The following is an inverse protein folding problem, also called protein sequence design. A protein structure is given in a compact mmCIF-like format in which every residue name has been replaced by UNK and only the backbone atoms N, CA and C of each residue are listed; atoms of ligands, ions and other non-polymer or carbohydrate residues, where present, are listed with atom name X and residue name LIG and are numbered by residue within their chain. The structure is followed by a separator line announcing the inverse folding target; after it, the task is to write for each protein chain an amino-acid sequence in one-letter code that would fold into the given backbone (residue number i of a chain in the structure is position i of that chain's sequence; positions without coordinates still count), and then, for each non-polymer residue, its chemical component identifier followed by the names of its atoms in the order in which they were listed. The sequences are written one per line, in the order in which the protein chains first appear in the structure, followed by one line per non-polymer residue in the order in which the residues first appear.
data_IF_210569713364
#
_entry.id   IF_210569713364
#
_cell.length_a   1.000
_cell.length_b   1.000
_cell.length_c   1.000
_cell.angle_alpha   90.00
_cell.angle_beta   90.00
_cell.angle_gamma   90.00
#
_symmetry.space_group_name_H-M   'P 1'
#
loop_
_entity.id
_entity.type
_entity.pdbx_description
1 polymer ?
#
# COMPACT_ATOMS: atom_id res chain seq x y z
N UNK A 1 2.25 -20.80 -37.65
CA UNK A 1 3.54 -20.34 -37.19
C UNK A 1 4.22 -18.81 -36.92
N UNK A 2 4.15 -18.83 -35.88
CA UNK A 2 5.18 -17.43 -36.11
C UNK A 2 6.70 -18.10 -35.22
N UNK A 3 7.48 -18.77 -34.98
CA UNK A 3 8.74 -18.82 -33.82
C UNK A 3 9.47 -17.41 -34.46
N UNK A 4 9.41 -16.34 -33.29
CA UNK A 4 10.31 -15.46 -33.23
C UNK A 4 9.93 -13.72 -33.00
N UNK A 5 8.50 -13.83 -33.14
CA UNK A 5 7.95 -11.58 -33.06
C UNK A 5 7.58 -11.93 -32.32
N UNK A 6 7.44 -12.97 -30.99
CA UNK A 6 6.69 -11.83 -29.30
C UNK A 6 7.27 -10.76 -28.64
N UNK A 7 9.13 -10.88 -29.39
CA UNK A 7 10.01 -9.95 -28.46
C UNK A 7 9.80 -8.85 -28.50
N UNK A 8 9.47 -8.25 -30.34
CA UNK A 8 9.16 -6.97 -30.56
C UNK A 8 7.91 -6.24 -30.20
N UNK A 9 7.19 -7.20 -29.32
CA UNK A 9 5.78 -6.20 -29.31
C UNK A 9 5.66 -5.54 -27.79
N UNK A 10 7.05 -6.18 -26.91
CA UNK A 10 7.02 -5.88 -25.98
C UNK A 10 7.73 -3.99 -25.48
N UNK A 11 8.61 -3.76 -26.49
CA UNK A 11 9.49 -2.97 -27.42
C UNK A 11 8.52 -1.56 -27.19
N UNK A 12 7.09 -1.88 -28.07
CA UNK A 12 6.60 -0.70 -28.53
C UNK A 12 5.49 0.26 -27.99
N UNK A 13 5.39 1.79 -27.92
CA UNK A 13 4.42 2.18 -27.43
C UNK A 13 2.71 1.51 -27.13
N UNK A 14 1.84 1.60 -26.10
CA UNK A 14 1.04 0.78 -25.34
C UNK A 14 0.12 1.16 -26.35
N UNK A 15 -0.28 2.37 -26.98
CA UNK A 15 -1.49 2.75 -27.86
C UNK A 15 -0.98 1.93 -29.46
N UNK A 16 0.30 1.81 -29.99
CA UNK A 16 0.79 1.07 -31.06
C UNK A 16 0.71 -0.38 -31.25
N UNK A 17 0.93 -0.61 -30.22
CA UNK A 17 0.21 -2.22 -29.67
C UNK A 17 -1.13 -2.73 -29.65
N UNK A 18 -1.50 -1.53 -29.26
CA UNK A 18 -3.27 -2.00 -29.20
C UNK A 18 -3.91 -2.14 -30.57
N UNK A 19 -3.30 -0.81 -31.40
CA UNK A 19 -3.59 -0.66 -32.89
C UNK A 19 -3.35 -1.92 -33.68
N UNK A 20 -1.80 -2.27 -33.40
CA UNK A 20 -1.07 -3.49 -34.38
C UNK A 20 -2.42 -4.39 -34.09
N UNK A 21 -2.56 -4.65 -32.82
CA UNK A 21 -2.77 -6.70 -32.18
C UNK A 21 -4.70 -6.09 -32.67
N UNK A 22 -4.99 -4.87 -32.85
CA UNK A 22 -6.37 -4.71 -33.63
C UNK A 22 -6.41 -4.78 -35.00
N UNK A 23 -5.33 -4.57 -35.92
CA UNK A 23 -5.50 -4.38 -37.33
C UNK A 23 -5.03 -5.96 -37.71
N UNK A 24 -4.31 -6.47 -37.21
CA UNK A 24 -3.06 -7.78 -37.32
C UNK A 24 -3.92 -9.19 -37.21
N UNK A 25 -4.57 -9.50 -36.29
CA UNK A 25 -5.47 -10.49 -35.80
C UNK A 25 -6.64 -10.40 -35.67
N UNK A 26 -7.33 -11.37 -36.14
CA UNK A 26 -8.48 -12.04 -36.36
C UNK A 26 -9.33 -12.22 -34.87
N UNK A 27 -10.53 -11.52 -34.93
CA UNK A 27 -11.11 -11.64 -33.17
C UNK A 27 -10.71 -13.02 -32.28
N UNK A 28 -10.91 -13.86 -33.18
CA UNK A 28 -10.51 -15.60 -32.53
C UNK A 28 -9.17 -15.44 -32.19
N UNK A 29 -8.01 -14.89 -32.80
CA UNK A 29 -6.76 -14.84 -32.59
C UNK A 29 -6.88 -13.91 -31.16
N UNK A 30 -7.07 -13.28 -30.86
CA UNK A 30 -7.46 -11.93 -29.90
C UNK A 30 -7.62 -12.46 -29.19
N UNK A 31 -9.08 -13.36 -28.86
CA UNK A 31 -9.18 -14.06 -27.74
C UNK A 31 -8.44 -15.17 -27.42
N UNK A 32 -8.18 -15.91 -28.49
CA UNK A 32 -6.90 -16.64 -27.83
C UNK A 32 -5.41 -16.33 -27.49
N UNK A 33 -4.81 -14.97 -28.01
CA UNK A 33 -3.75 -14.60 -27.27
C UNK A 33 -3.97 -14.37 -25.99
N UNK A 34 -5.53 -13.86 -25.80
CA UNK A 34 -5.50 -13.13 -24.71
C UNK A 34 -5.80 -14.57 -23.34
N UNK A 35 -6.15 -15.72 -23.62
CA UNK A 35 -6.30 -16.80 -22.87
C UNK A 35 -4.98 -17.36 -22.76
N UNK A 36 -4.13 -16.90 -24.05
CA UNK A 36 -2.35 -17.28 -23.70
C UNK A 36 -1.87 -16.47 -22.45
N UNK A 37 -1.74 -15.71 -22.86
CA UNK A 37 -1.13 -14.23 -21.79
C UNK A 37 -1.78 -14.44 -20.46
N UNK A 38 -2.93 -14.80 -20.18
CA UNK A 38 -3.95 -14.78 -18.90
C UNK A 38 -2.80 -16.29 -18.06
N UNK A 39 -2.73 -17.38 -19.15
CA UNK A 39 -2.26 -18.45 -18.68
C UNK A 39 -0.81 -18.83 -18.43
N UNK A 40 0.20 -17.72 -19.05
CA UNK A 40 1.17 -17.39 -18.70
C UNK A 40 1.51 -16.57 -17.56
N UNK A 41 0.66 -15.74 -17.15
CA UNK A 41 0.58 -15.34 -15.96
C UNK A 41 1.14 -16.05 -14.23
N UNK A 42 0.06 -17.11 -14.65
CA UNK A 42 -0.03 -18.30 -13.69
C UNK A 42 1.24 -19.28 -13.66
N UNK A 43 2.15 -18.75 -14.45
CA UNK A 43 3.32 -19.61 -14.91
C UNK A 43 4.31 -19.36 -14.81
N UNK A 44 4.49 -18.08 -14.24
CA UNK A 44 5.83 -17.28 -13.12
C UNK A 44 5.99 -17.82 -11.94
N UNK A 45 6.77 -18.97 -11.81
CA UNK A 45 7.02 -19.89 -10.71
C UNK A 45 7.63 -18.91 -9.45
N UNK A 46 7.20 -19.11 -8.46
CA UNK A 46 8.15 -18.15 -6.85
C UNK A 46 9.63 -18.82 -7.00
N UNK A 47 10.32 -17.94 -7.34
CA UNK A 47 11.68 -18.09 -7.00
C UNK A 47 12.06 -16.86 -6.53
N UNK A 48 11.70 -16.12 -5.01
CA UNK A 48 12.79 -15.14 -4.68
C UNK A 48 12.48 -15.61 -2.66
N UNK A 49 13.01 -16.90 -2.64
CA UNK A 49 13.24 -17.24 -0.98
C UNK A 49 14.60 -16.68 -0.05
N UNK A 50 14.84 -15.67 0.55
CA UNK A 50 15.91 -15.69 1.23
C UNK A 50 17.66 -15.35 0.45
N UNK A 51 17.50 -14.01 0.89
CA UNK A 51 19.26 -13.69 0.38
C UNK A 51 19.10 -13.10 2.12
N UNK A 52 19.46 -13.24 3.03
CA UNK A 52 20.27 -12.78 4.04
C UNK A 52 21.86 -12.53 4.08
N UNK A 53 22.76 -11.69 3.74
CA UNK A 53 23.92 -11.51 3.52
C UNK A 53 24.54 -10.65 5.05
N UNK A 54 24.95 -11.31 5.61
CA UNK A 54 26.37 -10.39 6.63
C UNK A 54 27.37 -10.74 6.35
N UNK A 55 28.05 -8.79 6.10
CA UNK A 55 29.39 -8.64 6.86
C UNK A 55 30.67 -8.91 5.78
N UNK A 56 31.64 -7.45 6.10
CA UNK A 56 33.18 -7.38 6.11
C UNK A 56 33.57 -6.92 4.59
N UNK A 57 34.02 -5.79 4.54
CA UNK A 57 35.63 -5.44 5.20
C UNK A 57 36.60 -5.71 4.82
N UNK A 58 37.70 -4.62 3.78
CA UNK A 58 39.15 -4.62 3.40
C UNK A 58 38.99 -3.54 2.54
N UNK A 59 39.52 -2.85 2.48
CA UNK A 59 41.13 -2.14 2.82
C UNK A 59 41.83 -2.87 1.51
N UNK A 60 42.72 -1.74 0.52
CA UNK A 60 43.53 -0.57 1.41
C UNK A 60 44.14 0.02 -0.41
N UNK A 61 43.93 0.95 -0.74
CA UNK A 61 44.75 1.26 -2.10
C UNK A 61 44.66 3.17 -2.23
N UNK A 62 45.64 3.69 -2.20
CA UNK A 62 45.93 5.05 -1.75
C UNK A 62 46.08 5.38 -3.59
N UNK A 63 46.01 7.09 -3.46
CA UNK A 63 46.45 7.89 -4.79
C UNK A 63 46.27 9.26 -4.31
N UNK A 64 47.45 10.07 -4.15
CA UNK A 64 47.41 11.32 -3.75
C UNK A 64 47.32 12.07 -5.00
N UNK A 65 46.31 13.40 -4.41
CA UNK A 65 46.57 14.60 -5.12
C UNK A 65 46.52 15.79 -4.60
N UNK A 66 47.52 16.06 -4.18
CA UNK A 66 47.72 17.47 -4.00
C UNK A 66 46.86 19.07 -4.92
N UNK A 67 46.02 19.45 -4.24
CA UNK A 67 46.09 21.03 -4.84
C UNK A 67 45.71 22.45 -4.06
N UNK A 68 46.69 23.49 -3.92
CA UNK A 68 46.75 24.12 -2.90
C UNK A 68 46.03 25.38 -3.99
N UNK A 69 45.47 26.36 -3.62
CA UNK A 69 45.66 28.17 -4.38
C UNK A 69 44.20 28.90 -3.35
N UNK A 70 44.47 30.01 -2.11
CA UNK A 70 45.00 31.28 -2.31
C UNK A 70 44.18 32.03 -2.71
N UNK A 71 43.60 33.35 -2.30
CA UNK A 71 43.08 34.12 -1.96
C UNK A 71 41.96 34.82 -1.28
N UNK A 72 42.32 36.19 -0.48
CA UNK A 72 42.53 37.06 -0.12
C UNK A 72 41.24 37.88 0.00
N UNK A 73 41.29 38.69 0.76
CA UNK A 73 41.15 40.06 1.22
C UNK A 73 40.37 40.75 0.84
N UNK A 74 38.84 41.06 1.60
CA UNK A 74 38.76 42.96 1.42
C UNK A 74 37.62 43.25 2.79
N UNK A 75 37.82 43.74 3.82
CA UNK A 75 37.69 45.32 4.35
C UNK A 75 36.87 46.10 3.46
N UNK A 76 35.80 46.03 3.89
CA UNK A 76 35.55 47.48 4.92
C UNK A 76 33.98 48.28 4.99
N UNK A 77 33.90 48.61 6.08
CA UNK A 77 32.85 49.71 6.55
C UNK A 77 31.38 49.52 7.05
N UNK A 78 31.39 50.65 8.53
CA UNK A 78 30.49 50.51 8.90
C UNK A 78 29.10 52.11 8.61
N UNK A 79 28.17 52.04 9.15
CA UNK A 79 27.41 52.54 10.18
C UNK A 79 25.96 53.08 10.40
N UNK A 80 25.14 52.54 11.19
CA UNK A 80 24.37 53.55 11.33
C UNK A 80 22.38 53.58 10.67
N UNK A 81 21.82 53.30 11.10
CA UNK A 81 20.70 53.60 12.02
C UNK A 81 19.48 52.79 12.90
N UNK A 82 19.30 53.26 13.50
CA UNK A 82 18.95 52.47 14.60
C UNK A 82 17.45 52.62 14.83
N UNK A 83 16.65 51.07 14.99
CA UNK A 83 15.20 51.57 15.28
C UNK A 83 14.75 50.26 16.21
N UNK A 84 14.26 51.01 17.56
CA UNK A 84 14.11 50.48 18.51
C UNK A 84 12.57 49.65 18.27
N UNK A 85 11.82 48.63 18.10
CA UNK A 85 11.06 47.72 18.44
C UNK A 85 11.29 46.26 18.81
N UNK A 86 10.08 45.62 19.58
CA UNK A 86 10.66 44.17 20.30
C UNK A 86 9.62 43.28 19.23
N UNK A 87 10.21 42.23 19.24
CA UNK A 87 9.37 41.03 18.62
C UNK A 87 9.97 40.01 18.63
N UNK A 88 9.60 38.98 19.01
CA UNK A 88 9.44 37.25 19.16
C UNK A 88 10.83 36.46 18.84
N UNK A 89 10.89 35.69 19.78
CA UNK A 89 11.25 34.33 20.14
C UNK A 89 11.96 33.71 18.81
N UNK A 90 13.29 33.85 19.03
CA UNK A 90 14.17 32.72 18.02
C UNK A 90 14.00 31.19 18.60
N UNK A 91 13.62 31.07 17.03
CA UNK A 91 13.85 29.30 17.00
C UNK A 91 14.12 28.47 15.84
N UNK A 92 15.29 27.35 16.44
CA UNK A 92 16.46 27.22 15.48
C UNK A 92 16.17 26.92 14.10
N UNK A 93 17.30 27.23 13.31
CA UNK A 93 17.65 26.16 11.90
C UNK A 93 17.80 25.11 11.72
N UNK A 94 16.85 24.40 10.99
CA UNK A 94 17.11 22.90 10.56
C UNK A 94 17.95 22.90 9.09
N UNK A 95 19.16 22.28 9.00
CA UNK A 95 19.74 22.32 7.77
C UNK A 95 19.48 20.94 7.34
N UNK A 96 18.95 21.13 5.72
CA UNK A 96 19.01 20.15 5.10
C UNK A 96 20.23 19.42 4.67
N UNK A 97 20.74 18.38 4.51
CA UNK A 97 21.57 17.23 3.83
C UNK A 97 21.03 16.07 2.84
N UNK A 98 20.98 16.31 1.93
CA UNK A 98 20.86 15.62 0.72
C UNK A 98 21.95 14.41 1.06
N UNK A 99 21.44 13.21 0.18
CA UNK A 99 22.84 11.98 -0.12
C UNK A 99 22.18 10.98 -1.15
N UNK A 100 22.44 11.52 -2.29
CA UNK A 100 22.23 10.82 -3.30
C UNK A 100 22.77 9.41 -3.53
N UNK A 101 22.29 7.94 -3.60
CA UNK A 101 23.01 6.72 -3.99
C UNK A 101 22.77 6.13 -4.97
N UNK A 102 23.69 6.28 -6.01
CA UNK A 102 23.81 5.40 -7.29
C UNK A 102 24.44 4.05 -6.94
N UNK A 103 23.56 3.08 -7.71
CA UNK A 103 23.77 1.49 -7.81
C UNK A 103 24.48 1.06 -9.15
N UNK A 104 25.93 0.59 -9.18
CA UNK A 104 26.40 0.19 -10.39
C UNK A 104 26.43 -1.71 -9.58
N UNK A 105 26.25 -2.13 -10.97
CA UNK A 105 25.90 -3.88 -11.30
C UNK A 105 27.78 -4.49 -11.24
N UNK A 106 27.48 -5.95 -11.10
CA UNK A 106 28.61 -6.65 -10.50
C UNK A 106 28.16 -7.63 -11.64
N UNK A 107 29.65 -8.56 -12.65
CA UNK A 107 30.09 -9.68 -12.70
C UNK A 107 30.44 -10.96 -11.79
N UNK A 108 30.22 -11.73 -12.21
CA UNK A 108 30.09 -12.95 -11.42
C UNK A 108 32.01 -13.62 -11.64
N UNK A 109 32.01 -14.37 -10.64
CA UNK A 109 33.09 -15.14 -10.87
C UNK A 109 33.05 -16.52 -9.26
N UNK A 110 33.81 -17.30 -9.97
CA UNK A 110 33.34 -19.02 -9.32
C UNK A 110 34.49 -19.36 -7.97
N UNK A 111 34.15 -20.58 -7.82
CA UNK A 111 34.64 -21.29 -6.66
C UNK A 111 34.87 -21.81 -5.27
N UNK A 112 35.18 -22.28 -4.81
CA UNK A 112 34.51 -23.96 -4.49
C UNK A 112 34.59 -24.07 -3.19
N UNK A 113 34.22 -25.03 -2.80
CA UNK A 113 34.43 -26.60 -1.77
C UNK A 113 33.93 -26.18 -0.09
N UNK A 114 33.35 -27.05 0.18
CA UNK A 114 33.41 -28.26 1.57
C UNK A 114 31.92 -27.99 2.34
N UNK A 115 31.45 -29.52 2.42
CA UNK A 115 30.92 -30.37 3.40
C UNK A 115 30.73 -29.91 4.50
N UNK A 116 29.28 -30.47 5.60
CA UNK A 116 29.71 -31.66 6.40
C UNK A 116 28.17 -31.79 7.09
N UNK A 117 27.98 -32.60 7.10
CA UNK A 117 27.02 -33.21 8.47
C UNK A 117 25.48 -32.73 8.59
N UNK A 118 24.89 -33.65 7.71
CA UNK A 118 23.72 -34.72 8.64
C UNK A 118 23.55 -34.38 10.09
N UNK A 119 21.77 -34.29 10.44
CA UNK A 119 21.43 -34.89 11.83
C UNK A 119 19.65 -35.01 11.28
N UNK A 120 19.68 -36.08 11.33
CA UNK A 120 18.22 -37.04 11.30
C UNK A 120 17.55 -36.99 12.61
N UNK A 121 16.38 -36.26 12.92
CA UNK A 121 15.44 -36.81 13.75
C UNK A 121 14.32 -36.35 13.59
N UNK A 122 13.72 -38.09 13.66
CA UNK A 122 12.14 -38.05 14.17
C UNK A 122 11.73 -38.05 15.13
N UNK A 123 10.23 -37.82 14.77
CA UNK A 123 9.48 -37.69 16.24
C UNK A 123 8.30 -37.53 15.67
N UNK A 124 7.49 -38.84 15.06
CA UNK A 124 6.11 -39.31 15.22
C UNK A 124 5.17 -39.22 16.71
N UNK A 125 4.48 -38.33 16.57
CA UNK A 125 3.58 -37.97 18.13
C UNK A 125 1.88 -37.64 17.15
N UNK A 126 1.06 -38.55 17.28
CA UNK A 126 -0.18 -39.13 16.94
C UNK A 126 -0.56 -38.64 18.27
N UNK A 127 -1.76 -37.88 18.28
CA UNK A 127 -2.83 -37.73 19.73
C UNK A 127 -3.86 -37.42 18.94
N UNK A 128 -4.90 -38.52 18.42
CA UNK A 128 -6.42 -38.41 18.75
C UNK A 128 -7.19 -37.89 19.68
N UNK A 129 -7.88 -37.01 19.91
CA UNK A 129 -8.66 -36.92 20.86
C UNK A 129 -9.81 -36.44 20.57
N UNK A 130 -10.81 -37.80 20.29
CA UNK A 130 -12.50 -37.14 19.82
C UNK A 130 -12.94 -36.35 21.07
N UNK A 131 -13.59 -35.45 20.94
CA UNK A 131 -15.31 -35.51 22.06
C UNK A 131 -16.23 -34.30 21.10
N UNK A 132 -17.29 -34.69 21.59
CA UNK A 132 -18.37 -34.06 20.86
C UNK A 132 -19.20 -33.20 21.69
N UNK A 133 -20.04 -32.23 21.17
CA UNK A 133 -21.02 -31.36 21.88
C UNK A 133 -21.49 -30.46 20.38
N UNK A 134 -23.27 -30.76 19.70
CA UNK A 134 -23.86 -30.24 18.96
C UNK A 134 -24.37 -29.26 19.81
N UNK A 135 -24.06 -27.82 19.15
CA UNK A 135 -24.64 -26.56 20.17
C UNK A 135 -25.94 -26.45 18.63
N UNK A 136 -27.27 -26.07 19.17
CA UNK A 136 -27.68 -25.91 18.34
C UNK A 136 -27.46 -24.27 17.89
N UNK A 137 -26.95 -23.94 16.65
CA UNK A 137 -26.78 -22.57 16.55
C UNK A 137 -27.98 -21.52 15.92
N UNK A 138 -28.57 -20.72 17.10
CA UNK A 138 -29.01 -19.54 16.47
C UNK A 138 -28.52 -18.63 15.50
N UNK A 139 -29.46 -18.66 13.98
CA UNK A 139 -28.93 -17.62 13.14
C UNK A 139 -28.54 -16.46 13.25
N UNK A 140 -27.61 -16.20 13.97
CA UNK A 140 -27.54 -14.92 14.24
C UNK A 140 -27.23 -13.88 12.49
N UNK A 141 -27.46 -12.60 12.51
CA UNK A 141 -27.41 -11.42 11.43
C UNK A 141 -26.03 -11.98 10.78
N UNK A 142 -26.08 -12.50 9.43
CA UNK A 142 -24.73 -13.04 8.79
C UNK A 142 -23.45 -11.70 8.33
N UNK A 143 -22.77 -12.14 9.72
CA UNK A 143 -21.57 -11.10 9.17
C UNK A 143 -21.28 -11.58 7.84
N UNK A 144 -20.95 -10.63 6.82
CA UNK A 144 -20.21 -11.06 5.45
C UNK A 144 -19.00 -10.94 5.88
N UNK A 145 -18.51 -12.38 5.58
CA UNK A 145 -17.24 -12.77 5.90
C UNK A 145 -16.16 -12.00 5.16
N UNK A 146 -14.97 -11.38 5.40
CA UNK A 146 -13.99 -11.03 5.22
C UNK A 146 -13.55 -11.38 4.31
N UNK A 147 -13.22 -10.39 3.53
CA UNK A 147 -13.05 -10.74 1.37
C UNK A 147 -11.88 -12.10 1.39
N UNK A 148 -12.50 -12.70 0.39
CA UNK A 148 -11.61 -14.30 -0.15
C UNK A 148 -10.17 -13.39 -0.71
N UNK A 149 -9.34 -14.68 -0.40
CA UNK A 149 -7.64 -13.99 -0.24
C UNK A 149 -7.89 -14.94 -1.41
N UNK A 150 -7.07 -13.38 -3.08
CA UNK A 150 -6.04 -13.20 -3.94
C UNK A 150 -6.15 -14.74 -4.82
N UNK A 151 -5.78 -15.55 -4.69
CA UNK A 151 -5.19 -17.32 -5.40
C UNK A 151 -6.60 -17.63 -6.42
N UNK A 152 -5.52 -17.28 -7.76
CA UNK A 152 -6.65 -18.34 -9.03
C UNK A 152 -8.01 -17.85 -9.72
N UNK A 153 -8.63 -16.61 -8.93
CA UNK A 153 -9.77 -16.74 -9.66
C UNK A 153 -9.94 -15.47 -10.68
N UNK A 154 -9.97 -15.95 -11.73
CA UNK A 154 -10.29 -14.84 -12.56
C UNK A 154 -11.37 -13.55 -12.70
N UNK A 155 -10.77 -12.40 -12.35
CA UNK A 155 -11.35 -11.62 -11.60
C UNK A 155 -10.94 -10.43 -12.53
N UNK A 156 -12.15 -10.34 -13.16
CA UNK A 156 -12.53 -8.87 -13.81
C UNK A 156 -12.48 -8.01 -12.88
N UNK A 157 -11.36 -6.86 -13.00
CA UNK A 157 -11.38 -5.70 -11.82
C UNK A 157 -12.52 -5.23 -11.43
N UNK A 158 -13.13 -5.02 -10.26
CA UNK A 158 -13.92 -4.63 -9.78
C UNK A 158 -15.97 -5.04 -10.21
N UNK A 159 -15.46 -6.42 -10.87
CA UNK A 159 -16.58 -7.44 -10.72
C UNK A 159 -16.06 -8.29 -9.63
N UNK A 160 -16.90 -9.11 -8.34
CA UNK A 160 -16.72 -9.81 -7.70
C UNK A 160 -17.94 -10.67 -7.68
N UNK A 161 -17.26 -11.99 -7.64
CA UNK A 161 -18.02 -13.24 -7.87
C UNK A 161 -18.19 -13.84 -6.40
N UNK A 162 -19.18 -14.75 -5.98
CA UNK A 162 -19.18 -15.30 -4.40
C UNK A 162 -20.22 -16.51 -4.88
N UNK A 163 -19.45 -17.88 -4.50
CA UNK A 163 -20.48 -18.99 -4.85
C UNK A 163 -21.37 -18.91 -3.20
N UNK A 164 -22.14 -19.27 -3.67
CA UNK A 164 -23.18 -19.94 -2.42
C UNK A 164 -24.05 -20.74 -2.62
N UNK A 165 -24.17 -22.17 -1.90
CA UNK A 165 -24.83 -23.41 -1.96
C UNK A 165 -24.77 -23.82 -3.79
N UNK A 166 -23.65 -23.45 -4.27
CA UNK A 166 -23.45 -23.92 -5.76
C UNK A 166 -23.44 -22.92 -6.20
N UNK A 167 -24.26 -22.19 -6.26
CA UNK A 167 -24.85 -20.92 -6.89
C UNK A 167 -23.64 -19.75 -7.02
N UNK A 168 -23.31 -19.25 -8.41
CA UNK A 168 -22.51 -18.02 -8.33
C UNK A 168 -23.25 -16.61 -8.25
N UNK A 169 -22.47 -16.02 -7.78
CA UNK A 169 -23.45 -14.60 -7.38
C UNK A 169 -22.31 -13.95 -8.03
N UNK A 170 -22.23 -12.93 -8.70
CA UNK A 170 -21.53 -11.68 -9.11
C UNK A 170 -22.34 -10.32 -8.92
N UNK A 171 -21.38 -9.06 -8.61
CA UNK A 171 -21.75 -7.76 -8.09
C UNK A 171 -20.63 -6.97 -8.79
N UNK A 172 -21.04 -5.48 -8.83
CA UNK A 172 -19.93 -5.21 -9.48
C UNK A 172 -19.57 -3.85 -8.72
N UNK A 173 -18.38 -3.65 -8.69
CA UNK A 173 -17.82 -2.64 -7.58
C UNK A 173 -16.99 -1.60 -8.21
N UNK A 174 -17.09 -0.33 -7.81
CA UNK A 174 -16.24 0.73 -8.09
C UNK A 174 -15.95 1.88 -7.28
N UNK A 175 -14.10 2.20 -6.79
CA UNK A 175 -14.43 3.23 -6.20
C UNK A 175 -14.06 4.86 -6.46
N UNK A 176 -14.83 5.56 -6.55
CA UNK A 176 -14.66 6.75 -7.00
C UNK A 176 -14.13 8.04 -5.58
N UNK A 177 -13.17 8.37 -5.60
CA UNK A 177 -12.36 8.95 -4.89
C UNK A 177 -11.92 7.82 -3.86
N UNK A 178 -13.28 8.03 -2.60
CA UNK A 178 -13.28 7.58 -1.23
C UNK A 178 -14.77 6.72 -1.27
N UNK A 179 -15.51 7.05 -2.13
CA UNK A 179 -16.64 6.78 -2.31
C UNK A 179 -16.40 5.04 -2.76
N UNK A 180 -17.11 4.03 -1.94
CA UNK A 180 -17.23 2.91 -3.03
C UNK A 180 -18.26 2.64 -3.47
N UNK A 181 -19.07 2.34 -4.48
CA UNK A 181 -20.40 1.97 -5.07
C UNK A 181 -20.23 0.31 -5.37
N UNK A 182 -21.62 0.25 -5.06
CA UNK A 182 -21.61 -1.61 -4.47
C UNK A 182 -23.16 -1.98 -4.89
N UNK A 183 -22.95 -2.97 -6.37
CA UNK A 183 -24.42 -2.89 -6.83
C UNK A 183 -24.86 -4.23 -6.02
N UNK A 184 -26.20 -4.68 -6.15
CA UNK A 184 -26.91 -6.04 -5.74
C UNK A 184 -26.20 -7.00 -6.62
N UNK A 185 -26.37 -8.25 -5.65
CA UNK A 185 -25.94 -9.35 -6.77
C UNK A 185 -26.73 -9.79 -7.51
N UNK A 186 -25.84 -10.63 -8.75
CA UNK A 186 -26.83 -11.02 -9.48
C UNK A 186 -26.40 -12.53 -9.63
N UNK A 187 -26.76 -13.38 -10.66
CA UNK A 187 -26.62 -14.64 -11.01
C UNK A 187 -26.28 -14.56 -12.94
N UNK A 188 -26.77 -13.40 -13.21
CA UNK A 188 -25.94 -12.76 -14.51
C UNK A 188 -25.26 -12.04 -14.87
N UNK A 189 -24.06 -13.02 -15.37
CA UNK A 189 -23.02 -11.90 -15.58
C UNK A 189 -22.97 -10.84 -16.03
N UNK A 190 -23.65 -10.83 -17.72
CA UNK A 190 -24.15 -9.94 -18.44
C UNK A 190 -24.95 -8.81 -17.56
N UNK A 191 -25.61 -8.67 -16.94
CA UNK A 191 -26.38 -7.68 -15.94
C UNK A 191 -25.45 -6.99 -15.20
N UNK A 192 -24.10 -7.45 -14.33
CA UNK A 192 -23.42 -7.54 -13.75
C UNK A 192 -22.61 -6.47 -14.71
N UNK A 193 -22.08 -7.26 -15.60
CA UNK A 193 -20.81 -6.24 -16.53
C UNK A 193 -21.32 -5.08 -17.74
N UNK A 194 -22.70 -4.94 -17.47
CA UNK A 194 -23.53 -3.86 -17.84
C UNK A 194 -23.43 -2.78 -16.67
N UNK A 195 -23.71 -3.42 -14.89
CA UNK A 195 -23.73 -2.17 -14.17
C UNK A 195 -22.20 -2.01 -14.19
N UNK A 196 -20.78 -2.98 -14.20
CA UNK A 196 -19.66 -2.34 -14.06
C UNK A 196 -19.45 -1.29 -14.85
N UNK A 197 -19.77 -1.41 -16.14
CA UNK A 197 -19.15 0.01 -17.79
C UNK A 197 -20.13 1.29 -17.26
N UNK A 198 -20.72 0.99 -16.33
CA UNK A 198 -21.62 2.45 -16.15
C UNK A 198 -20.76 2.98 -15.41
N UNK A 199 -20.40 1.73 -13.88
CA UNK A 199 -19.66 2.23 -12.75
C UNK A 199 -18.26 2.67 -13.12
N UNK A 200 -17.64 2.52 -14.28
CA UNK A 200 -17.00 2.66 -14.73
C UNK A 200 -16.39 3.98 -15.63
N UNK A 201 -17.40 3.99 -16.11
CA UNK A 201 -17.69 5.50 -16.95
C UNK A 201 -18.04 6.59 -15.80
N UNK A 202 -18.43 6.46 -14.91
CA UNK A 202 -18.73 7.56 -13.57
C UNK A 202 -17.68 7.76 -12.80
N UNK A 203 -16.65 6.86 -12.83
CA UNK A 203 -15.17 6.79 -12.56
C UNK A 203 -14.14 7.52 -13.13
N UNK A 204 -14.22 7.28 -14.42
CA UNK A 204 -13.51 7.86 -15.87
C UNK A 204 -14.00 9.14 -15.66
N UNK A 205 -15.21 9.85 -15.73
CA UNK A 205 -15.75 11.34 -16.05
C UNK A 205 -15.37 12.13 -14.06
N UNK A 206 -15.56 11.03 -13.35
CA UNK A 206 -14.78 11.88 -12.29
C UNK A 206 -13.64 12.13 -11.76
N UNK A 207 -12.50 11.72 -12.58
CA UNK A 207 -11.21 11.94 -12.99
C UNK A 207 -10.50 12.84 -13.90
N UNK A 208 -11.51 13.17 -14.49
CA UNK A 208 -11.12 14.48 -15.66
C UNK A 208 -11.49 15.79 -14.50
N UNK A 209 -12.10 15.91 -13.53
CA UNK A 209 -12.14 16.97 -12.76
C UNK A 209 -11.50 16.88 -11.60
N UNK A 210 -10.34 16.52 -11.25
CA UNK A 210 -9.06 17.38 -10.31
C UNK A 210 -10.05 16.61 -8.82
N UNK A 211 -8.94 17.56 -8.32
CA UNK A 211 -9.44 17.65 -6.47
C UNK A 211 -10.17 18.82 -6.19
N UNK A 212 -10.69 19.54 -7.26
CA UNK A 212 -11.41 20.99 -6.76
C UNK A 212 -12.79 20.28 -5.46
N UNK A 213 -12.76 21.58 -4.66
CA UNK A 213 -14.19 21.33 -3.47
C UNK A 213 -15.22 21.29 -3.49
N UNK A 214 -15.81 20.71 -5.30
CA UNK A 214 -17.66 20.16 -5.22
C UNK A 214 -17.50 18.98 -5.40
N UNK A 215 -16.66 18.64 -4.74
CA UNK A 215 -16.65 16.80 -5.37
C UNK A 215 -17.67 16.36 -5.27
N UNK A 216 -19.12 16.37 -4.33
CA UNK A 216 -19.73 16.03 -3.93
C UNK A 216 -21.21 16.37 -5.43
N UNK A 217 -21.42 17.59 -5.49
CA UNK A 217 -22.42 18.34 -6.34
C UNK A 217 -22.04 17.87 -7.73
N UNK A 218 -20.45 17.43 -8.11
CA UNK A 218 -19.92 16.78 -9.50
C UNK A 218 -20.56 15.58 -9.29
N UNK A 219 -20.63 14.87 -8.39
CA UNK A 219 -20.65 13.35 -8.01
C UNK A 219 -22.18 12.83 -8.20
N UNK A 220 -22.86 13.55 -7.69
CA UNK A 220 -24.48 14.01 -7.90
C UNK A 220 -24.85 13.68 -9.38
N UNK A 221 -24.41 14.87 -9.88
CA UNK A 221 -24.66 15.32 -11.45
C UNK A 221 -24.42 14.00 -12.12
N UNK A 222 -22.82 13.82 -12.12
CA UNK A 222 -22.33 12.61 -12.81
C UNK A 222 -22.85 11.38 -13.11
N UNK A 223 -22.99 11.19 -11.36
CA UNK A 223 -23.81 9.58 -11.35
C UNK A 223 -25.43 9.76 -11.99
N UNK A 224 -26.22 10.87 -11.63
CA UNK A 224 -27.63 10.93 -12.79
C UNK A 224 -27.15 10.84 -14.20
N UNK A 225 -26.34 11.64 -14.56
CA UNK A 225 -25.99 11.79 -16.08
C UNK A 225 -25.25 10.39 -16.58
N UNK A 226 -24.57 9.93 -16.42
CA UNK A 226 -23.87 8.27 -16.46
C UNK A 226 -25.08 7.28 -16.27
N UNK A 227 -25.92 7.08 -15.16
CA UNK A 227 -27.03 6.05 -15.51
C UNK A 227 -28.21 6.76 -16.02
N UNK A 228 -28.28 8.19 -16.33
CA UNK A 228 -29.37 7.68 -17.88
C UNK A 228 -28.36 7.79 -19.01
N UNK A 229 -27.80 7.79 -19.61
CA UNK A 229 -27.01 7.55 -20.82
C UNK A 229 -26.58 6.06 -20.82
N UNK A 230 -27.00 5.42 -19.97
CA UNK A 230 -27.15 3.77 -19.95
C UNK A 230 -28.58 3.44 -19.59
N UNK A 231 -29.35 4.31 -19.68
CA UNK A 231 -30.39 3.69 -19.45
C UNK A 231 -30.98 2.53 -17.70
N UNK A 232 -29.99 3.18 -17.04
CA UNK A 232 -30.23 2.41 -15.55
C UNK A 232 -30.80 3.64 -14.51
N UNK A 233 -31.28 2.94 -13.55
CA UNK A 233 -31.25 4.08 -12.37
C UNK A 233 -30.79 2.56 -10.96
N UNK A 234 -30.15 3.84 -10.02
CA UNK A 234 -29.59 3.42 -9.13
C UNK A 234 -30.46 2.71 -8.34
N UNK A 235 -31.69 2.69 -7.82
CA UNK A 235 -32.95 1.70 -7.29
C UNK A 235 -32.85 0.33 -8.10
N UNK A 236 -32.73 0.08 -9.74
CA UNK A 236 -32.66 -0.47 -10.72
C UNK A 236 -31.34 -1.55 -10.00
N UNK A 237 -30.30 -0.97 -9.99
CA UNK A 237 -28.66 -1.75 -9.55
C UNK A 237 -28.79 -2.60 -8.13
N UNK A 238 -29.53 -1.94 -7.50
CA UNK A 238 -29.54 -2.39 -5.81
C UNK A 238 -28.02 -1.39 -5.33
N UNK A 239 -27.95 -0.20 -6.17
CA UNK A 239 -26.83 0.33 -5.83
C UNK A 239 -26.71 0.92 -4.34
N UNK A 240 -25.51 0.36 -3.76
CA UNK A 240 -25.44 1.06 -2.13
C UNK A 240 -23.77 1.69 -2.81
N UNK A 241 -23.93 2.48 -1.30
CA UNK A 241 -22.67 2.94 -0.96
C UNK A 241 -22.05 2.65 0.05
N UNK A 242 -20.90 3.14 0.85
CA UNK A 242 -19.81 3.27 1.81
C UNK A 242 -18.62 4.06 1.09
N UNK A 243 -17.81 4.77 2.49
CA UNK A 243 -16.83 5.70 2.46
C UNK A 243 -15.75 4.46 2.71
N UNK A 244 -14.57 4.58 2.49
CA UNK A 244 -13.40 3.82 2.33
C UNK A 244 -12.35 4.63 2.54
N UNK A 245 -11.31 4.02 3.26
CA UNK A 245 -10.09 5.18 3.98
C UNK A 245 -9.18 4.33 4.92
N UNK A 246 -7.73 4.46 4.18
CA UNK A 246 -7.06 3.75 4.73
C UNK A 246 -6.62 3.96 6.29
N UNK A 247 -6.40 3.97 7.39
CA UNK A 247 -5.82 4.07 8.32
C UNK A 247 -3.72 3.24 8.78
N UNK A 248 -3.29 4.33 8.81
CA UNK A 248 -2.09 4.18 8.94
C UNK A 248 -1.50 3.11 10.63
N UNK A 249 -2.54 3.85 11.60
CA UNK A 249 -2.66 3.64 12.86
C UNK A 249 -2.97 1.69 13.16
N UNK A 250 -4.06 1.08 12.41
CA UNK A 250 -3.99 -0.57 12.09
C UNK A 250 -3.57 -1.06 10.74
N UNK A 251 -3.23 -0.53 9.52
CA UNK A 251 -2.99 -0.72 8.44
C UNK A 251 -3.27 -1.80 7.82
N UNK A 252 -4.82 -0.64 7.36
CA UNK A 252 -5.37 -1.33 6.59
C UNK A 252 -6.93 -0.40 6.10
N UNK A 253 -7.30 -1.28 5.32
CA UNK A 253 -8.55 -0.04 4.50
C UNK A 253 -9.91 -0.56 5.33
N UNK A 254 -10.71 0.58 5.98
CA UNK A 254 -11.68 0.65 6.54
C UNK A 254 -12.78 0.98 5.60
N UNK A 255 -14.04 0.87 5.86
CA UNK A 255 -15.30 0.43 5.03
C UNK A 255 -16.34 0.79 6.14
N UNK A 256 -17.02 2.05 5.94
CA UNK A 256 -18.44 2.44 6.57
C UNK A 256 -19.56 1.46 6.16
N UNK A 257 -20.56 1.09 7.04
CA UNK A 257 -21.34 0.73 6.60
C UNK A 257 -21.90 0.54 5.04
N UNK A 258 -22.68 0.14 4.65
CA UNK A 258 -23.33 -0.31 3.11
C UNK A 258 -24.68 0.66 3.06
N UNK A 259 -24.50 1.89 3.09
CA UNK A 259 -26.00 2.43 2.75
C UNK A 259 -26.51 2.84 1.33
N UNK A 260 -28.07 2.86 1.25
CA UNK A 260 -28.42 2.49 0.07
C UNK A 260 -28.76 4.52 -0.57
N UNK A 261 -29.06 5.39 0.55
CA UNK A 261 -29.55 6.39 0.58
C UNK A 261 -27.69 7.40 0.19
N UNK A 262 -27.48 8.21 -0.51
CA UNK A 262 -26.56 8.45 -1.59
C UNK A 262 -26.36 10.50 -0.79
N UNK A 263 -26.72 10.89 -0.52
CA UNK A 263 -27.07 12.14 0.85
C UNK A 263 -26.61 11.78 2.17
N UNK A 264 -26.91 10.40 2.53
CA UNK A 264 -26.07 9.52 4.05
C UNK A 264 -24.70 9.40 3.67
N UNK A 265 -24.58 8.90 2.24
CA UNK A 265 -22.89 8.80 2.41
C UNK A 265 -21.98 9.63 1.96
N UNK A 266 -22.63 10.74 1.17
CA UNK A 266 -22.18 12.16 0.83
C UNK A 266 -22.00 13.27 2.47
N UNK A 267 -22.64 12.74 3.14
CA UNK A 267 -22.62 13.81 4.83
C UNK A 267 -21.69 12.81 5.62
N UNK A 268 -21.90 11.81 5.66
CA UNK A 268 -20.55 11.00 5.96
C UNK A 268 -19.21 10.93 5.65
N UNK A 269 -18.71 11.37 3.99
CA UNK A 269 -17.60 11.48 3.15
C UNK A 269 -17.07 12.77 3.58
N UNK A 270 -18.15 14.20 3.60
CA UNK A 270 -17.41 14.81 4.32
C UNK A 270 -17.00 15.55 5.31
N UNK A 271 -17.92 14.45 6.56
CA UNK A 271 -17.44 14.26 7.68
C UNK A 271 -16.11 13.63 7.72
N UNK A 272 -15.70 12.34 6.84
CA UNK A 272 -14.01 11.99 6.94
C UNK A 272 -13.24 12.90 6.32
N UNK A 273 -13.85 13.29 5.43
CA UNK A 273 -12.94 14.80 4.89
C UNK A 273 -12.34 15.54 5.00
N UNK A 274 -13.16 15.95 6.17
CA UNK A 274 -12.35 17.35 7.54
C UNK A 274 -11.54 17.00 8.03
N UNK A 275 -11.37 15.37 8.16
CA UNK A 275 -10.25 15.15 9.42
C UNK A 275 -8.99 15.15 8.88
N UNK A 276 -7.90 15.87 9.78
CA UNK A 276 -6.70 15.75 9.58
C UNK A 276 -6.39 14.66 8.61
N UNK A 277 -5.98 13.97 7.77
CA UNK A 277 -4.81 13.64 7.12
C UNK A 277 -3.44 13.65 6.84
N UNK A 278 -2.26 13.07 7.44
CA UNK A 278 -1.20 12.69 6.93
C UNK A 278 -1.70 12.10 5.13
N UNK A 279 -1.00 12.39 4.55
CA UNK A 279 -1.39 11.75 2.56
C UNK A 279 -0.31 10.72 3.11
N UNK A 280 -0.77 9.64 3.81
CA UNK A 280 0.48 8.58 3.77
C UNK A 280 -0.08 7.72 2.65
N UNK A 281 0.21 8.24 1.72
CA UNK A 281 -0.06 7.15 0.37
C UNK A 281 1.01 5.98 0.91
N UNK A 282 0.40 4.63 0.30
CA UNK A 282 1.11 3.69 0.42
C UNK A 282 3.04 3.85 -0.23
N UNK A 283 3.04 4.94 -0.88
CA UNK A 283 4.26 5.16 -1.15
C UNK A 283 5.42 6.23 -0.74
N UNK A 284 4.70 6.65 0.91
CA UNK A 284 5.27 7.32 1.62
C UNK A 284 5.56 6.61 2.80
N UNK A 285 5.94 4.69 2.45
CA UNK A 285 6.07 3.78 3.92
C UNK A 285 7.28 4.55 4.43
N UNK A 286 8.27 5.44 3.84
CA UNK A 286 9.56 6.11 4.48
C UNK A 286 8.77 7.00 5.57
N UNK A 287 8.23 7.89 5.23
CA UNK A 287 7.58 8.68 6.18
C UNK A 287 6.85 8.17 7.61
N UNK A 288 6.31 7.19 7.06
CA UNK A 288 6.04 6.53 7.82
C UNK A 288 6.34 5.77 9.49
N UNK A 289 7.71 5.79 9.06
CA UNK A 289 8.90 5.47 10.25
C UNK A 289 9.05 6.50 11.37
N UNK A 290 8.89 7.67 10.41
CA UNK A 290 9.57 8.48 11.15
C UNK A 290 8.52 9.04 12.09
N UNK A 291 6.82 8.88 12.01
CA UNK A 291 6.05 9.40 12.90
C UNK A 291 6.00 8.74 14.20
N UNK A 292 5.77 9.59 15.60
CA UNK A 292 5.03 9.09 16.18
C UNK A 292 4.43 7.91 16.73
N UNK A 293 4.14 6.77 17.38
CA UNK A 293 3.11 6.37 17.76
C UNK A 293 1.61 6.77 18.32
N UNK A 294 2.16 7.98 19.80
CA UNK A 294 1.70 8.96 19.63
C UNK A 294 0.80 9.95 19.10
N UNK A 295 1.61 10.41 17.75
CA UNK A 295 1.44 10.94 16.90
C UNK A 295 -0.16 10.29 15.78
N UNK A 296 0.16 9.35 15.57
CA UNK A 296 -0.72 8.40 14.78
C UNK A 296 -1.81 8.02 15.54
N UNK A 297 -1.70 7.54 17.05
CA UNK A 297 -2.99 7.76 17.80
C UNK A 297 -3.49 8.76 17.70
N UNK A 298 -3.09 10.25 18.24
CA UNK A 298 -4.02 11.01 17.98
C UNK A 298 -4.52 11.24 16.67
N UNK A 299 -4.20 11.17 15.59
CA UNK A 299 -5.07 11.16 14.24
C UNK A 299 -6.37 10.27 14.16
N UNK A 300 -5.82 9.22 15.02
CA UNK A 300 -6.57 8.15 14.39
C UNK A 300 -7.75 8.22 15.54
N UNK A 301 -7.81 8.78 16.96
CA UNK A 301 -8.92 9.07 17.78
C UNK A 301 -10.34 9.83 17.18
N UNK A 302 -9.66 10.75 16.73
CA UNK A 302 -11.21 11.36 15.89
C UNK A 302 -12.14 10.45 14.98
N UNK A 303 -10.84 9.69 13.21
CA UNK A 303 -11.16 8.72 12.06
C UNK A 303 -11.90 7.62 12.92
N UNK A 304 -11.71 7.00 14.44
CA UNK A 304 -12.37 6.25 14.90
C UNK A 304 -13.69 6.33 15.61
N UNK A 305 -13.76 7.31 16.47
CA UNK A 305 -15.14 7.91 16.87
C UNK A 305 -15.99 7.68 15.39
N UNK A 306 -15.85 8.87 14.19
CA UNK A 306 -16.56 8.83 13.33
C UNK A 306 -17.12 7.58 12.64
N UNK A 307 -16.26 6.75 12.62
CA UNK A 307 -15.82 5.38 12.48
C UNK A 307 -17.11 4.04 13.02
N UNK A 308 -17.08 4.36 14.35
CA UNK A 308 -17.48 3.49 15.73
C UNK A 308 -19.29 4.38 15.64
N UNK A 309 -19.30 6.06 15.26
CA UNK A 309 -20.23 6.68 15.09
C UNK A 309 -21.65 6.43 13.56
N UNK A 310 -20.53 5.50 12.74
CA UNK A 310 -21.34 5.22 11.73
C UNK A 310 -21.81 3.82 11.66
N UNK A 311 -21.18 3.00 12.01
CA UNK A 311 -21.31 1.59 12.42
C UNK A 311 -22.94 1.22 13.39
N UNK A 312 -22.64 2.50 14.85
CA UNK A 312 -23.53 2.56 15.44
C UNK A 312 -25.15 3.18 14.73
N UNK A 313 -24.70 4.48 13.75
CA UNK A 313 -26.52 4.47 13.20
C UNK A 313 -26.54 3.44 12.14
N UNK A 314 -26.27 2.18 11.74
CA UNK A 314 -26.24 1.29 11.15
C UNK A 314 -26.88 0.04 12.14
N UNK A 315 -27.19 0.57 13.59
CA UNK A 315 -27.59 -0.29 14.32
C UNK A 315 -26.73 -1.56 15.06
N UNK A 316 -25.58 -1.53 15.03
CA UNK A 316 -24.03 -2.28 15.03
C UNK A 316 -24.22 -1.90 16.99
N UNK A 317 -24.10 -2.60 17.39
CA UNK A 317 -23.55 -1.86 19.24
C UNK A 317 -21.85 -1.57 19.14
N UNK A 318 -21.93 -0.39 19.64
CA UNK A 318 -20.23 0.20 19.29
C UNK A 318 -19.51 -0.61 20.31
N UNK A 319 -19.76 -0.78 21.19
CA UNK A 319 -18.85 -2.08 22.13
C UNK A 319 -18.06 -2.75 21.27
N UNK A 320 -18.66 -4.10 20.38
CA UNK A 320 -18.64 -4.78 19.78
C UNK A 320 -17.56 -4.11 18.76
N UNK A 321 -17.86 -3.21 18.07
CA UNK A 321 -17.51 -2.22 16.95
C UNK A 321 -15.58 -1.69 17.72
N UNK A 322 -15.94 -1.38 18.86
CA UNK A 322 -14.40 -0.75 19.28
C UNK A 322 -13.54 -1.58 19.50
N UNK A 323 -13.72 -2.82 20.70
CA UNK A 323 -13.09 -4.29 20.84
C UNK A 323 -12.52 -4.68 19.88
N UNK A 324 -13.30 -4.64 18.79
CA UNK A 324 -12.79 -5.23 17.74
C UNK A 324 -11.38 -3.69 16.39
N UNK A 325 -11.62 -3.16 16.72
CA UNK A 325 -11.09 -1.79 16.01
C UNK A 325 -9.61 -2.11 17.63
N UNK A 326 -9.64 -2.13 18.83
CA UNK A 326 -8.31 -2.25 19.76
C UNK A 326 -7.50 -3.83 19.47
N UNK A 327 -8.43 -4.62 18.87
CA UNK A 327 -7.54 -6.17 18.51
C UNK A 327 -6.64 -5.96 17.81
N UNK A 328 -6.60 -4.72 16.36
CA UNK A 328 -6.55 -4.49 15.20
C UNK A 328 -5.04 -3.38 15.67
N UNK A 329 -5.92 -2.56 16.68
CA UNK A 329 -5.20 -1.40 17.31
C UNK A 329 -3.79 -2.13 18.03
N UNK A 330 -4.29 -2.82 18.64
CA UNK A 330 -2.84 -3.39 19.56
C UNK A 330 -2.12 -4.30 18.86
N UNK A 331 -2.51 -5.32 17.87
CA UNK A 331 -1.39 -6.37 17.59
C UNK A 331 -0.53 -5.16 16.59
N UNK A 332 -1.07 -3.65 15.71
CA UNK A 332 -0.53 -3.18 14.99
C UNK A 332 0.40 -2.34 15.77
N UNK A 333 0.38 -1.87 16.85
CA UNK A 333 0.77 -1.07 17.80
C UNK A 333 1.95 -1.48 17.97
N UNK A 334 1.94 -3.12 18.55
CA UNK A 334 3.09 -4.36 18.66
C UNK A 334 4.46 -4.76 18.09
N UNK A 335 3.66 -4.90 16.81
CA UNK A 335 4.49 -4.81 15.57
C UNK A 335 5.41 -3.67 14.90
N UNK A 336 4.84 -2.26 15.80
CA UNK A 336 5.85 -0.88 15.10
C UNK A 336 6.31 -0.82 16.42
N UNK A 337 6.56 -1.38 17.67
CA UNK A 337 7.41 -1.27 18.45
C UNK A 337 8.41 -1.89 18.00
N UNK A 338 7.78 -3.42 18.20
CA UNK A 338 8.73 -4.54 18.00
C UNK A 338 9.56 -3.68 16.14
N UNK A 339 9.38 -3.74 15.65
CA UNK A 339 10.55 -3.05 13.99
C UNK A 339 10.89 -1.62 14.66
N UNK A 340 10.58 -1.01 15.40
CA UNK A 340 11.28 0.17 15.97
C UNK A 340 12.53 -0.27 16.56
N UNK A 341 11.96 -1.27 17.70
CA UNK A 341 13.42 -1.63 18.41
C UNK A 341 14.34 -2.37 17.75
N UNK A 342 14.10 -3.00 16.68
CA UNK A 342 15.07 -4.09 15.98
C UNK A 342 15.76 -2.72 15.11
N UNK A 343 14.98 -1.59 14.72
CA UNK A 343 15.77 -0.71 14.18
C UNK A 343 16.92 0.14 14.85
N UNK A 344 16.44 0.27 16.07
CA UNK A 344 17.36 1.29 17.28
C UNK A 344 18.69 0.18 17.59
N UNK A 345 18.39 -1.36 17.72
CA UNK A 345 19.09 -2.29 18.23
C UNK A 345 20.48 -2.36 16.44
N UNK A 346 20.29 -2.40 15.46
CA UNK A 346 20.90 -2.17 14.38
C UNK A 346 21.87 -1.03 14.18
N UNK A 347 21.03 0.42 14.75
CA UNK A 347 21.77 1.74 14.52
C UNK A 347 23.19 1.56 15.90
N UNK A 348 22.43 1.09 16.78
CA UNK A 348 23.57 0.56 17.87
C UNK A 348 24.45 -0.47 17.78
N UNK A 349 24.26 -1.51 17.33
CA UNK A 349 25.42 -2.19 16.33
C UNK A 349 26.37 -1.46 15.57
N UNK A 350 25.75 -0.93 14.59
CA UNK A 350 26.29 -0.42 13.60
C UNK A 350 27.71 1.16 14.55
N UNK A 351 26.84 1.60 15.15
CA UNK A 351 28.00 2.39 16.15
C UNK A 351 28.94 1.74 16.82
N UNK A 352 28.61 0.60 17.47
CA UNK A 352 29.52 0.11 18.42
C UNK A 352 30.40 -0.85 17.43
N UNK A 353 30.62 -1.32 15.98
CA UNK A 353 31.44 -1.68 14.69
C UNK A 353 31.93 -0.55 14.45
N UNK A 354 31.67 0.81 14.27
CA UNK A 354 32.29 1.89 13.82
C UNK A 354 33.12 2.04 14.86
N UNK A 355 33.28 2.18 16.51
CA UNK A 355 33.97 2.61 17.50
C UNK A 355 35.30 1.40 17.41
N UNK A 356 35.01 0.15 17.35
CA UNK A 356 35.86 -0.89 17.22
C UNK A 356 36.77 -0.48 16.17
N UNK A 357 36.05 -0.50 15.12
CA UNK A 357 36.84 -0.09 14.12
C UNK A 357 37.58 0.96 14.25
N UNK A 358 37.37 1.91 14.73
CA UNK A 358 38.06 2.96 15.14
C UNK A 358 39.11 2.78 16.07
N UNK A 359 39.17 2.18 17.03
CA UNK A 359 39.98 2.00 18.28
C UNK A 359 40.93 1.14 17.48
N UNK A 360 40.50 -0.47 16.89
CA UNK A 360 41.64 -1.28 16.02
C UNK A 360 42.01 0.23 15.28
N UNK A 361 42.12 0.79 14.48
CA UNK A 361 43.04 1.45 13.77
C UNK A 361 43.78 2.52 14.36
N UNK A 362 43.22 2.95 15.22
CA UNK A 362 44.30 3.97 16.98
C UNK A 362 45.34 2.88 17.26
N UNK A 363 44.52 1.54 17.31
CA UNK A 363 45.86 1.09 18.14
C UNK A 363 47.04 0.94 17.02
N UNK A 364 46.67 0.17 16.02
CA UNK A 364 47.91 0.18 14.72
C UNK A 364 48.97 1.01 14.69
N UNK A 365 47.83 2.60 14.42
CA UNK A 365 49.02 3.46 14.69
C UNK A 365 49.50 3.92 15.88
N UNK A 366 49.51 3.60 16.68
CA UNK A 366 50.13 3.35 17.78
C UNK A 366 51.16 2.69 17.95
N UNK A 367 51.27 0.99 17.22
CA UNK A 367 52.23 0.28 17.50
C UNK A 367 53.18 0.86 16.02
N UNK A 368 52.66 1.19 15.30
CA UNK A 368 53.63 1.50 13.88
C UNK A 368 54.05 2.63 14.28
N UNK A 369 54.14 3.58 15.66
CA UNK A 369 54.92 4.70 16.08
C UNK A 369 55.61 4.21 17.02
N UNK A 370 55.93 3.13 17.68
CA UNK A 370 56.76 2.22 18.79
C UNK A 370 57.85 1.12 18.06
N UNK A 371 57.14 0.81 16.88
CA UNK A 371 58.27 0.59 15.70
C UNK A 371 58.88 0.83 14.83
#
# INVERSE_FOLDING_TARGET
VLPGGVHTLRGLDPALRCRVLRESLSQAQRVALERWMIAQRGRASPAVEAVVVIAGDQGDGARSASSSCSGTLSSDDASSVGDERPGLLEGPHFIEAGATLALCDKPLAEEDDADDKSAQLDCSGDHDVEGPAEGVGEMGPKVWAPWPSRRDSLHIRGVLSTALNGVVYHRACRIVNRVGLVTRCDRDLSVILDYHVALTALKQRMSVFGDSEDFEERFKQSMEEVLSEHGLTAAAMGLRFCVKFWSSCINTTLATPLVDRLDAVMKLWRRLATLPRTRTYFRDQLKFWWRSPVEMQQEWKPLRAAYIDSWTAAGKDPAVIAAKLDAWERARMELLLELRNRQRMAQEDQLSRRERCRAARAERRRAAREA
#
